data_IF_623628654760
#
_entry.id   IF_623628654760
#
_cell.length_a   1.000
_cell.length_b   1.000
_cell.length_c   1.000
_cell.angle_alpha   90.00
_cell.angle_beta   90.00
_cell.angle_gamma   90.00
#
_symmetry.space_group_name_H-M   'P 1'
#
loop_
_entity.id
_entity.type
_entity.pdbx_description
1 polymer ?
#
# COMPACT_ATOMS: atom_id res chain seq x y z
N UNK A 1 -36.94 49.85 21.34
CA UNK A 1 -36.17 48.67 21.39
C UNK A 1 -35.61 48.12 20.25
N UNK A 2 -34.93 49.22 19.48
CA UNK A 2 -34.67 48.24 18.10
C UNK A 2 -34.16 47.16 17.93
N UNK A 3 -34.60 46.24 17.38
CA UNK A 3 -34.29 44.81 17.35
C UNK A 3 -33.47 44.18 16.95
N UNK A 4 -32.29 43.35 17.26
CA UNK A 4 -30.92 43.00 16.92
C UNK A 4 -31.35 41.59 15.88
N UNK A 5 -32.35 41.31 15.66
CA UNK A 5 -32.88 40.49 14.55
C UNK A 5 -32.82 40.29 13.49
N UNK A 6 -32.04 41.36 12.55
CA UNK A 6 -31.53 41.39 11.64
C UNK A 6 -29.79 41.04 11.47
N UNK A 7 -29.57 40.94 12.62
CA UNK A 7 -27.99 40.84 13.12
C UNK A 7 -27.83 39.56 13.26
N UNK A 8 -29.01 38.93 13.97
CA UNK A 8 -28.60 37.52 13.99
C UNK A 8 -29.10 36.62 12.58
N UNK A 9 -30.23 37.35 12.08
CA UNK A 9 -30.52 36.62 10.52
C UNK A 9 -29.06 36.72 9.25
N UNK A 10 -28.66 37.33 9.74
CA UNK A 10 -27.08 37.68 8.46
C UNK A 10 -25.68 37.10 8.94
N UNK A 11 -25.90 36.69 10.53
CA UNK A 11 -25.12 36.13 10.94
C UNK A 11 -25.40 33.86 10.94
N UNK A 12 -26.53 33.67 10.85
CA UNK A 12 -27.03 32.67 10.64
C UNK A 12 -26.85 32.35 9.15
N UNK A 13 -27.18 33.45 8.27
CA UNK A 13 -27.03 32.99 7.00
C UNK A 13 -26.02 32.70 5.98
N UNK A 14 -25.02 33.76 6.83
CA UNK A 14 -23.05 33.74 6.56
C UNK A 14 -22.72 32.45 7.11
N UNK A 15 -23.42 31.53 8.09
CA UNK A 15 -22.77 30.47 8.91
C UNK A 15 -23.03 29.11 8.12
N UNK A 16 -24.35 29.07 7.54
CA UNK A 16 -24.81 28.35 6.62
C UNK A 16 -23.91 28.37 5.81
N UNK A 17 -24.08 29.37 4.42
CA UNK A 17 -23.45 29.14 3.64
C UNK A 17 -21.85 28.81 4.07
N UNK A 18 -21.14 29.19 5.12
CA UNK A 18 -19.61 28.28 5.35
C UNK A 18 -20.15 27.06 5.83
N UNK A 19 -20.60 26.27 6.63
CA UNK A 19 -20.77 25.23 6.38
C UNK A 19 -21.29 24.21 4.91
N UNK A 20 -22.34 24.99 4.18
CA UNK A 20 -22.32 24.19 2.89
C UNK A 20 -20.82 24.40 1.85
N UNK A 21 -20.11 24.68 1.72
CA UNK A 21 -18.74 25.14 1.59
C UNK A 21 -17.80 24.15 2.29
N UNK A 22 -18.31 23.76 2.93
CA UNK A 22 -16.98 22.82 3.89
C UNK A 22 -17.91 21.19 3.67
N UNK A 23 -19.16 21.10 3.56
CA UNK A 23 -19.86 19.82 3.27
C UNK A 23 -19.88 18.99 1.80
N UNK A 24 -19.39 20.02 0.67
CA UNK A 24 -19.44 19.86 -0.18
C UNK A 24 -17.84 19.62 -0.66
N UNK A 25 -17.13 20.54 0.18
CA UNK A 25 -15.52 20.49 -0.27
C UNK A 25 -15.07 19.15 0.34
N UNK A 26 -15.65 18.40 1.54
CA UNK A 26 -15.71 16.91 2.13
C UNK A 26 -16.09 15.52 1.07
N UNK A 27 -17.04 16.26 0.27
CA UNK A 27 -17.61 15.11 -0.54
C UNK A 27 -16.74 14.77 -1.91
N UNK A 28 -16.63 15.99 -2.41
CA UNK A 28 -15.54 15.87 -3.14
C UNK A 28 -14.16 14.87 -3.41
N UNK A 29 -13.50 14.64 -2.34
CA UNK A 29 -12.22 13.63 -2.44
C UNK A 29 -12.27 12.08 -2.80
N UNK A 30 -12.78 11.87 -4.40
CA UNK A 30 -12.81 10.28 -4.71
C UNK A 30 -11.44 10.00 -5.30
N UNK A 31 -10.44 10.16 -4.35
CA UNK A 31 -9.39 9.48 -5.26
C UNK A 31 -9.91 8.51 -5.73
N UNK A 32 -9.70 7.87 -6.61
CA UNK A 32 -9.62 6.49 -7.37
C UNK A 32 -8.60 6.22 -8.00
N UNK A 33 -7.79 4.89 -7.08
CA UNK A 33 -6.29 4.75 -7.65
C UNK A 33 -6.48 3.90 -8.66
N UNK A 34 -6.37 4.11 -9.95
CA UNK A 34 -6.33 3.31 -11.40
C UNK A 34 -4.71 2.46 -11.00
N UNK A 35 -4.86 1.51 -10.95
CA UNK A 35 -4.16 0.44 -11.48
C UNK A 35 -3.54 -0.16 -12.41
N UNK A 36 -2.30 0.42 -13.22
CA UNK A 36 -2.71 0.15 -14.77
C UNK A 36 -1.11 -0.61 -14.70
N UNK A 37 -1.05 -1.33 -15.97
CA UNK A 37 0.44 -2.07 -16.46
C UNK A 37 0.39 -3.31 -15.46
N UNK A 38 2.18 -3.01 -14.98
CA UNK A 38 2.81 -3.68 -13.99
C UNK A 38 2.54 -3.00 -13.01
N UNK A 39 1.95 -2.37 -11.98
CA UNK A 39 1.94 -1.75 -11.05
C UNK A 39 0.85 -2.87 -9.59
N UNK A 40 1.76 -3.35 -8.57
CA UNK A 40 1.52 -4.37 -8.36
C UNK A 40 0.01 -4.46 -7.53
N UNK A 41 -0.39 -5.14 -7.49
CA UNK A 41 -2.24 -4.90 -6.70
C UNK A 41 -2.17 -6.46 -5.66
N UNK A 42 -2.74 -6.32 -4.55
CA UNK A 42 -3.73 -7.12 -3.77
C UNK A 42 -2.34 -8.08 -3.37
N UNK A 43 -1.12 -7.16 -2.55
CA UNK A 43 0.07 -7.19 -2.27
C UNK A 43 -0.62 -8.48 -1.05
N UNK A 44 -0.25 -9.48 -0.61
CA UNK A 44 -0.41 -10.60 0.61
C UNK A 44 0.61 -10.92 1.13
N UNK A 45 0.58 -11.00 2.21
CA UNK A 45 2.05 -11.67 2.93
C UNK A 45 0.99 -12.43 3.97
N UNK A 46 1.76 -13.88 4.10
CA UNK A 46 1.53 -14.94 4.65
C UNK A 46 2.59 -16.16 5.68
N UNK A 47 1.95 -16.64 6.21
CA UNK A 47 3.22 -17.79 6.51
C UNK A 47 2.26 -19.20 5.53
N UNK A 48 4.05 -20.00 5.27
CA UNK A 48 3.45 -20.77 4.83
C UNK A 48 4.00 -22.60 5.35
N UNK A 49 3.51 -23.52 5.39
CA UNK A 49 3.85 -24.53 6.20
C UNK A 49 5.11 -25.10 6.79
N UNK A 50 6.20 -24.39 5.80
CA UNK A 50 7.48 -24.15 6.71
C UNK A 50 7.30 -23.66 8.00
N UNK A 51 8.11 -23.95 8.88
CA UNK A 51 8.79 -23.03 10.10
C UNK A 51 9.39 -21.99 9.58
N UNK A 52 9.79 -20.56 9.66
CA UNK A 52 10.91 -19.73 9.60
C UNK A 52 10.64 -19.32 8.04
N UNK A 53 9.27 -19.27 7.17
CA UNK A 53 9.40 -19.16 6.05
C UNK A 53 7.86 -18.29 5.44
N UNK A 54 8.16 -17.21 4.68
CA UNK A 54 7.05 -15.94 4.67
C UNK A 54 6.93 -16.30 3.22
N UNK A 55 5.25 -16.31 2.47
CA UNK A 55 4.99 -16.02 1.22
C UNK A 55 4.21 -14.59 0.96
N UNK A 56 5.11 -14.03 -0.15
CA UNK A 56 4.76 -13.13 -0.08
C UNK A 56 4.11 -12.73 -1.67
N UNK A 57 2.67 -12.17 -2.42
CA UNK A 57 2.10 -12.28 -3.64
C UNK A 57 1.45 -11.33 -3.82
N UNK A 58 1.68 -10.97 -5.18
CA UNK A 58 1.16 -10.11 -5.75
C UNK A 58 0.37 -10.27 -7.33
N UNK A 59 -0.33 -9.78 -7.59
CA UNK A 59 -0.84 -9.39 -9.35
C UNK A 59 -0.74 -8.30 -10.02
N UNK A 60 0.02 -8.34 -11.52
CA UNK A 60 -0.39 -7.10 -11.98
C UNK A 60 -1.51 -7.51 -13.37
N UNK A 61 -2.22 -6.07 -14.06
CA UNK A 61 -2.69 -6.26 -15.35
C UNK A 61 -1.93 -6.84 -15.92
N UNK A 62 -0.55 -7.01 -16.68
CA UNK A 62 -0.04 -7.46 -17.67
C UNK A 62 0.70 -7.97 -17.14
N UNK A 63 1.68 -8.87 -18.22
CA UNK A 63 2.75 -10.01 -18.00
C UNK A 63 3.86 -9.08 -17.67
N UNK A 64 4.51 -9.08 -16.15
CA UNK A 64 5.43 -8.26 -16.14
C UNK A 64 6.91 -9.49 -14.91
N UNK A 65 8.27 -8.66 -15.20
CA UNK A 65 8.55 -9.40 -14.24
C UNK A 65 8.94 -9.23 -12.90
N UNK A 66 9.00 -10.12 -11.77
CA UNK A 66 8.67 -9.88 -10.40
C UNK A 66 9.46 -10.08 -9.45
N UNK A 67 10.37 -9.01 -8.85
CA UNK A 67 11.24 -10.03 -7.75
C UNK A 67 10.93 -8.99 -6.33
N UNK A 68 11.64 -9.30 -5.58
CA UNK A 68 11.99 -8.61 -4.05
C UNK A 68 13.33 -8.14 -3.81
N UNK A 69 13.60 -7.07 -3.46
CA UNK A 69 14.75 -6.83 -2.71
C UNK A 69 14.16 -6.97 -1.22
N UNK A 70 14.79 -7.29 -0.29
CA UNK A 70 14.76 -7.40 1.18
C UNK A 70 16.08 -7.31 1.79
N UNK A 71 15.58 -6.92 3.27
CA UNK A 71 16.62 -6.85 4.43
C UNK A 71 16.24 -6.71 5.85
N UNK A 72 17.07 -6.73 6.66
CA UNK A 72 16.89 -6.70 8.01
C UNK A 72 16.44 -4.51 8.64
N UNK A 73 17.07 -3.87 7.26
CA UNK A 73 16.88 -2.87 8.24
C UNK A 73 16.04 -2.32 6.44
N UNK A 74 15.45 -0.68 7.33
CA UNK A 74 14.57 -0.42 6.00
C UNK A 74 15.58 0.41 5.04
N UNK A 75 16.58 0.84 4.86
CA UNK A 75 17.72 1.04 3.95
C UNK A 75 18.56 0.42 3.63
N UNK A 76 18.96 -0.61 3.73
CA UNK A 76 19.40 -2.60 3.30
C UNK A 76 18.53 -3.21 2.57
N UNK A 77 18.26 -3.26 1.61
CA UNK A 77 17.71 -4.26 1.10
C UNK A 77 18.62 -5.12 0.50
N UNK A 78 19.22 -5.92 1.29
CA UNK A 78 20.35 -6.64 0.31
C UNK A 78 20.61 -7.61 -0.23
N UNK A 79 18.90 -8.69 -0.05
CA UNK A 79 19.07 -9.80 -0.20
C UNK A 79 17.61 -9.70 -1.39
N UNK A 80 17.52 -10.90 -2.53
CA UNK A 80 16.60 -10.99 -3.78
C UNK A 80 16.29 -12.00 -3.30
N UNK A 81 14.63 -11.90 -3.42
CA UNK A 81 13.72 -12.97 -3.43
C UNK A 81 13.39 -13.12 -4.96
N UNK A 82 12.96 -14.41 -5.84
CA UNK A 82 12.49 -14.37 -7.17
C UNK A 82 11.23 -15.25 -7.02
N UNK A 83 10.65 -15.46 -7.67
CA UNK A 83 9.54 -16.55 -7.94
C UNK A 83 10.02 -17.43 -9.07
N UNK A 84 9.81 -18.83 -7.93
CA UNK A 84 10.67 -20.07 -8.61
C UNK A 84 9.77 -20.94 -9.33
N UNK A 85 8.32 -20.93 -8.77
CA UNK A 85 7.19 -21.29 -9.72
C UNK A 85 6.57 -20.59 -10.78
N UNK A 86 6.54 -19.49 -11.51
CA UNK A 86 6.03 -18.92 -12.21
C UNK A 86 7.12 -18.79 -13.50
N UNK A 87 6.86 -18.69 -14.66
CA UNK A 87 7.73 -18.19 -15.62
C UNK A 87 8.21 -16.84 -14.98
N UNK A 88 9.55 -15.97 -15.98
CA UNK A 88 10.31 -14.97 -15.46
C UNK A 88 9.56 -13.64 -15.82
N UNK A 89 7.88 -13.92 -16.14
CA UNK A 89 7.13 -12.88 -16.87
C UNK A 89 5.56 -13.21 -16.67
N UNK A 90 5.34 -12.78 -15.56
CA UNK A 90 3.89 -13.16 -15.14
C UNK A 90 2.63 -12.47 -14.86
N UNK A 91 0.91 -12.27 -14.62
CA UNK A 91 0.51 -11.67 -14.31
C UNK A 91 0.24 -12.05 -12.59
N UNK A 92 0.85 -13.11 -11.98
CA UNK A 92 0.72 -13.36 -10.56
C UNK A 92 1.72 -13.74 -9.95
N UNK A 93 2.56 -13.45 -9.32
CA UNK A 93 3.45 -13.88 -8.56
C UNK A 93 3.67 -14.65 -7.25
N UNK A 94 4.40 -15.29 -6.88
CA UNK A 94 4.75 -16.05 -5.68
C UNK A 94 5.90 -15.82 -4.97
N UNK A 95 6.30 -15.70 -3.96
CA UNK A 95 7.93 -15.37 -3.47
C UNK A 95 7.75 -16.21 -2.59
N UNK A 96 8.50 -17.18 -1.85
CA UNK A 96 8.72 -17.80 -0.78
C UNK A 96 10.34 -16.92 -0.28
N UNK A 97 10.09 -16.67 0.97
CA UNK A 97 11.27 -15.87 1.58
C UNK A 97 11.21 -17.40 2.76
N UNK A 98 12.82 -18.10 2.49
CA UNK A 98 13.17 -18.60 3.31
C UNK A 98 14.32 -18.47 4.57
N UNK A 99 14.12 -19.16 5.42
CA UNK A 99 15.34 -19.18 6.51
C UNK A 99 14.94 -17.72 7.24
N UNK A 100 14.34 -17.37 7.89
CA UNK A 100 13.68 -16.04 8.53
C UNK A 100 14.18 -16.38 9.80
N UNK A 101 14.37 -15.02 10.24
CA UNK A 101 14.19 -15.58 12.08
C UNK A 101 13.08 -14.82 12.37
N UNK A 102 12.20 -15.81 13.23
CA UNK A 102 11.06 -15.62 13.24
C UNK A 102 10.84 -14.36 14.20
N UNK A 103 11.33 -13.78 14.89
CA UNK A 103 11.11 -12.42 15.93
C UNK A 103 11.75 -11.35 15.09
N UNK A 104 12.26 -11.39 13.95
CA UNK A 104 12.91 -10.12 13.43
C UNK A 104 12.18 -9.51 12.61
N UNK A 105 11.85 -8.25 12.26
CA UNK A 105 11.48 -7.29 11.28
C UNK A 105 12.28 -7.49 10.04
N UNK A 106 11.86 -7.71 8.92
CA UNK A 106 12.25 -7.32 7.58
C UNK A 106 11.04 -6.57 6.99
N UNK A 107 12.26 -5.73 5.85
CA UNK A 107 11.83 -4.93 5.50
C UNK A 107 11.44 -5.55 3.43
N UNK A 108 10.97 -5.30 2.92
CA UNK A 108 10.80 -5.64 1.42
C UNK A 108 10.49 -4.46 0.53
N UNK A 109 10.51 -4.25 -0.90
CA UNK A 109 9.88 -3.29 -1.80
C UNK A 109 9.79 -4.68 -3.24
N UNK A 110 8.49 -4.70 -4.12
CA UNK A 110 8.27 -5.50 -4.73
C UNK A 110 9.09 -4.82 -6.36
N UNK A 111 10.04 -5.36 -6.96
CA UNK A 111 10.18 -4.52 -7.89
C UNK A 111 9.73 -5.37 -8.90
N UNK A 112 8.89 -4.92 -9.84
CA UNK A 112 7.94 -4.85 -11.05
C UNK A 112 8.47 -4.03 -12.20
N UNK A 113 9.04 -5.21 -13.46
CA UNK A 113 9.47 -4.21 -14.64
C UNK A 113 10.58 -3.27 -14.34
N UNK A 114 11.42 -3.43 -13.17
CA UNK A 114 12.05 -2.69 -12.92
C UNK A 114 12.24 -1.66 -12.24
N UNK A 115 10.88 -1.52 -12.04
CA UNK A 115 9.87 0.20 -11.00
C UNK A 115 10.16 -1.10 -9.30
N UNK A 116 10.38 0.13 -8.71
CA UNK A 116 10.51 -0.30 -7.49
C UNK A 116 8.76 -0.01 -6.60
N UNK A 117 8.30 -0.72 -5.61
CA UNK A 117 7.13 -0.25 -5.21
C UNK A 117 6.82 -0.66 -3.80
N UNK A 118 6.42 0.07 -3.22
CA UNK A 118 6.24 0.24 -1.76
C UNK A 118 5.41 0.96 -0.91
N UNK A 119 4.82 1.14 -0.23
CA UNK A 119 3.90 1.97 0.25
C UNK A 119 4.16 3.32 0.11
N UNK A 120 3.74 4.33 -0.28
CA UNK A 120 3.89 5.59 -0.50
C UNK A 120 5.99 5.80 -0.70
N UNK A 121 5.99 5.35 -1.40
CA UNK A 121 7.62 5.09 -1.49
C UNK A 121 8.52 4.80 -0.76
N UNK A 122 7.91 3.85 0.44
CA UNK A 122 8.90 3.30 1.51
C UNK A 122 8.33 1.69 1.37
N UNK A 123 9.51 1.08 2.15
CA UNK A 123 9.62 -0.47 1.87
C UNK A 123 8.23 -1.05 2.44
N UNK A 124 7.58 -1.92 2.61
CA UNK A 124 6.83 -2.87 3.04
C UNK A 124 7.48 -3.53 4.24
N UNK A 125 6.99 -3.63 5.46
CA UNK A 125 7.32 -4.58 6.21
C UNK A 125 6.80 -6.01 7.49
N UNK A 126 7.24 -6.90 7.56
CA UNK A 126 6.54 -7.49 8.05
C UNK A 126 7.08 -8.80 9.38
N UNK A 127 6.95 -9.42 10.24
CA UNK A 127 7.95 -10.87 10.85
C UNK A 127 6.74 -11.76 10.59
N UNK A 128 7.08 -12.72 10.91
CA UNK A 128 6.69 -14.31 11.05
C UNK A 128 6.00 -13.74 12.63
N UNK A 129 5.76 -13.39 13.59
CA UNK A 129 5.32 -13.60 14.60
C UNK A 129 3.84 -12.98 14.75
N UNK A 130 4.15 -11.61 13.49
CA UNK A 130 2.70 -10.78 13.72
C UNK A 130 2.02 -11.28 12.07
N UNK A 131 2.01 -11.71 11.74
CA UNK A 131 1.20 -13.00 10.47
C UNK A 131 0.69 -13.95 11.45
#
# INVERSE_FOLDING_TARGET
MKSNWFIILGVVGILGIVISVFVFKSSASKDSITIEGCTPYNVNIGKTDQENSVKISWKSKEDCSGYLLYGKEMRGLDMVGVDLKNEVQSKEHEIVLNSLVSSKMYYFTIISNGISYGKEGLPLQFSITSL
#
